data_IF_809517339575
#
_entry.id   IF_809517339575
#
_cell.length_a   1.000
_cell.length_b   1.000
_cell.length_c   1.000
_cell.angle_alpha   90.00
_cell.angle_beta   90.00
_cell.angle_gamma   90.00
#
_symmetry.space_group_name_H-M   'P 1'
#
loop_
_entity.id
_entity.type
_entity.pdbx_description
1 polymer ?
#
# COMPACT_ATOMS: atom_id res chain seq x y z
N UNK A 1 -29.81 14.82 -26.15
CA UNK A 1 -29.00 13.22 -26.50
C UNK A 1 -27.29 13.39 -25.79
N UNK A 2 -26.83 14.03 -25.16
CA UNK A 2 -25.38 13.92 -24.89
C UNK A 2 -25.33 12.23 -24.79
N UNK A 3 -24.86 11.77 -25.53
CA UNK A 3 -24.15 10.18 -25.72
C UNK A 3 -22.95 10.39 -25.35
N UNK A 4 -22.52 10.32 -23.52
CA UNK A 4 -21.25 10.20 -22.91
C UNK A 4 -20.62 9.31 -23.10
N UNK A 5 -19.26 9.48 -23.90
CA UNK A 5 -18.44 8.29 -24.78
C UNK A 5 -17.88 7.16 -23.48
N UNK A 6 -17.85 6.43 -23.84
CA UNK A 6 -17.50 5.38 -22.76
C UNK A 6 -15.65 5.52 -22.88
N UNK A 7 -15.30 5.89 -22.39
CA UNK A 7 -13.98 6.04 -22.64
C UNK A 7 -13.26 4.84 -22.30
N UNK A 8 -12.49 3.79 -23.08
CA UNK A 8 -12.19 2.54 -23.50
C UNK A 8 -11.12 2.51 -22.04
N UNK A 9 -11.74 1.06 -21.69
CA UNK A 9 -10.64 0.82 -20.23
C UNK A 9 -9.09 0.93 -20.62
N UNK A 10 -8.36 2.31 -19.78
CA UNK A 10 -6.87 2.15 -20.08
C UNK A 10 -6.23 0.89 -19.92
N UNK A 11 -5.52 0.50 -21.30
CA UNK A 11 -4.56 -0.59 -21.01
C UNK A 11 -3.01 -0.25 -20.87
N UNK A 12 -2.18 -1.01 -20.14
CA UNK A 12 -0.59 -1.16 -20.14
C UNK A 12 -0.34 -1.29 -21.39
N UNK A 13 0.85 -0.53 -21.63
CA UNK A 13 1.13 -0.48 -22.83
C UNK A 13 2.20 -2.55 -22.47
N UNK A 14 1.71 -3.11 -24.40
CA UNK A 14 2.01 -4.05 -24.13
C UNK A 14 3.22 -4.76 -23.53
N UNK A 15 4.37 -3.69 -23.97
CA UNK A 15 5.60 -4.55 -22.86
C UNK A 15 5.86 -4.32 -21.35
N UNK A 16 5.12 -3.43 -20.85
CA UNK A 16 4.83 -3.73 -19.55
C UNK A 16 4.05 -4.49 -19.05
N UNK A 17 3.06 -4.56 -19.74
CA UNK A 17 2.24 -6.20 -19.30
C UNK A 17 2.67 -7.13 -19.37
N UNK A 18 3.74 -7.71 -20.67
CA UNK A 18 3.81 -8.84 -20.97
C UNK A 18 5.42 -8.87 -19.39
N UNK A 19 6.23 -7.94 -18.90
CA UNK A 19 6.92 -7.84 -17.97
C UNK A 19 5.93 -8.42 -16.78
N UNK A 20 4.80 -7.21 -16.46
CA UNK A 20 4.57 -7.79 -15.09
C UNK A 20 3.86 -9.13 -15.06
N UNK A 21 3.56 -9.85 -16.31
CA UNK A 21 2.88 -10.97 -16.13
C UNK A 21 3.97 -11.94 -15.83
N UNK A 22 5.11 -11.76 -16.25
CA UNK A 22 6.35 -12.23 -16.49
C UNK A 22 6.65 -12.44 -15.31
N UNK A 23 6.93 -11.16 -14.64
CA UNK A 23 7.18 -11.66 -12.82
C UNK A 23 6.26 -11.89 -12.04
N UNK A 24 4.77 -11.71 -12.37
CA UNK A 24 3.56 -12.46 -11.26
C UNK A 24 3.87 -13.82 -11.67
N UNK A 25 4.30 -14.44 -12.98
CA UNK A 25 4.44 -15.89 -13.38
C UNK A 25 5.72 -16.25 -12.22
N UNK A 26 6.64 -15.40 -12.31
CA UNK A 26 7.95 -15.90 -11.16
C UNK A 26 7.17 -15.80 -9.63
N UNK A 27 6.77 -15.43 -9.30
CA UNK A 27 5.97 -14.73 -7.78
C UNK A 27 5.84 -16.37 -6.92
N UNK A 28 6.46 -16.41 -6.14
CA UNK A 28 6.46 -17.48 -4.68
C UNK A 28 4.85 -17.68 -4.54
N UNK A 29 4.49 -18.95 -4.08
CA UNK A 29 3.06 -19.07 -3.09
C UNK A 29 3.11 -18.08 -1.67
N UNK A 30 4.16 -17.57 -1.28
CA UNK A 30 4.22 -16.55 -0.52
C UNK A 30 3.81 -15.41 -1.00
N UNK A 31 4.17 -14.91 -2.12
CA UNK A 31 3.93 -13.72 -2.61
C UNK A 31 2.58 -13.51 -3.38
N UNK A 32 2.13 -14.75 -3.90
CA UNK A 32 0.63 -14.91 -3.77
C UNK A 32 -0.41 -14.85 -2.92
N UNK A 33 -0.20 -15.47 -1.72
CA UNK A 33 -1.23 -14.93 -0.75
C UNK A 33 -0.66 -13.64 -0.15
N UNK A 34 0.18 -12.96 -0.21
CA UNK A 34 0.06 -11.42 0.22
C UNK A 34 -1.02 -10.86 -0.44
N UNK A 35 -1.60 -11.31 -1.64
CA UNK A 35 -2.65 -10.37 -2.16
C UNK A 35 -3.86 -10.93 -2.00
N UNK A 36 -4.52 -9.85 -0.87
CA UNK A 36 -5.60 -10.83 -0.10
C UNK A 36 -6.70 -9.83 -0.55
N UNK A 37 -6.34 -8.83 -1.92
CA UNK A 37 -7.60 -8.77 -2.36
C UNK A 37 -7.80 -7.42 -3.60
N UNK A 38 -7.61 -8.25 -4.88
CA UNK A 38 -7.60 -7.21 -5.85
C UNK A 38 -8.28 -5.57 -5.96
N UNK A 39 -9.11 -5.75 -5.69
CA UNK A 39 -10.34 -4.74 -5.52
C UNK A 39 -10.68 -4.46 -6.46
N UNK A 40 -11.14 -3.10 -6.93
CA UNK A 40 -11.24 -2.02 -7.82
C UNK A 40 -9.99 -1.14 -8.50
N UNK A 41 -9.52 -2.05 -9.34
CA UNK A 41 -8.43 -1.63 -9.56
C UNK A 41 -8.22 0.32 -10.82
N UNK A 42 -9.56 0.52 -11.14
CA UNK A 42 -9.03 1.46 -12.11
C UNK A 42 -8.91 2.60 -11.46
N UNK A 43 -7.77 3.14 -10.78
CA UNK A 43 -7.63 3.93 -10.37
C UNK A 43 -6.09 3.71 -10.33
N UNK A 44 -5.58 2.55 -9.93
CA UNK A 44 -4.26 1.87 -10.13
C UNK A 44 -3.91 1.95 -11.73
N UNK A 45 -5.15 1.51 -12.50
CA UNK A 45 -4.18 1.42 -13.77
C UNK A 45 -4.42 2.98 -14.31
N UNK A 46 -5.30 3.77 -13.87
CA UNK A 46 -4.83 5.23 -14.31
C UNK A 46 -3.35 6.00 -14.31
N UNK A 47 -2.96 5.49 -12.94
CA UNK A 47 -1.60 5.96 -11.95
C UNK A 47 -0.92 5.43 -12.91
N UNK A 48 -0.76 4.09 -13.01
CA UNK A 48 0.41 2.94 -13.90
C UNK A 48 0.17 4.07 -14.93
N UNK A 49 -0.90 4.39 -15.82
CA UNK A 49 -0.63 4.68 -17.27
C UNK A 49 -0.25 6.27 -17.03
N UNK A 50 -0.25 6.72 -16.65
CA UNK A 50 0.50 8.12 -16.23
C UNK A 50 2.36 7.68 -16.14
N UNK A 51 2.37 6.89 -15.44
CA UNK A 51 3.78 6.43 -15.21
C UNK A 51 4.58 5.76 -16.17
N UNK A 52 3.61 4.85 -17.20
CA UNK A 52 3.95 4.60 -18.31
C UNK A 52 3.88 5.43 -19.61
N UNK A 53 3.65 6.64 -19.19
CA UNK A 53 3.98 7.66 -20.36
C UNK A 53 4.68 8.72 -20.07
N UNK A 54 5.67 8.21 -19.03
CA UNK A 54 6.82 8.95 -18.42
C UNK A 54 6.07 10.45 -17.69
N UNK A 55 4.96 10.65 -17.59
CA UNK A 55 4.39 11.45 -16.30
C UNK A 55 5.17 11.71 -14.98
N UNK A 56 4.54 12.70 -14.53
CA UNK A 56 5.10 13.16 -12.69
C UNK A 56 3.57 12.24 -11.99
N UNK A 57 3.74 11.64 -11.25
CA UNK A 57 3.48 11.03 -10.56
C UNK A 57 3.72 11.11 -8.94
N UNK A 58 3.09 11.04 -7.60
CA UNK A 58 3.19 11.38 -6.08
C UNK A 58 3.23 9.85 -5.86
N UNK A 59 4.19 8.99 -5.35
CA UNK A 59 3.43 8.34 -4.59
C UNK A 59 4.00 8.18 -2.92
N UNK A 60 2.84 8.19 -2.20
CA UNK A 60 2.84 8.41 -0.63
C UNK A 60 2.58 7.07 -0.58
N UNK A 61 3.27 7.35 1.11
CA UNK A 61 3.42 6.33 2.14
C UNK A 61 3.17 6.73 3.79
N UNK A 62 2.23 6.37 4.48
CA UNK A 62 1.46 6.49 5.18
C UNK A 62 1.22 5.47 6.48
N UNK A 63 1.93 5.73 7.43
CA UNK A 63 1.81 4.80 8.30
C UNK A 63 3.06 4.55 9.56
N UNK A 64 3.05 3.38 10.07
CA UNK A 64 4.17 3.51 11.92
C UNK A 64 5.52 3.96 11.44
N UNK A 65 6.02 3.02 12.20
CA UNK A 65 7.49 2.48 12.13
C UNK A 65 7.79 1.80 11.16
N UNK A 66 6.81 0.66 10.73
CA UNK A 66 7.52 -0.05 9.73
C UNK A 66 7.22 0.90 8.00
N UNK A 67 6.67 1.86 8.52
CA UNK A 67 6.23 2.92 6.91
C UNK A 67 8.10 3.65 7.00
N UNK A 68 8.08 4.38 8.09
CA UNK A 68 9.42 5.17 8.46
C UNK A 68 10.43 4.55 8.29
N UNK A 69 10.51 3.53 7.98
CA UNK A 69 12.21 2.63 8.19
C UNK A 69 12.81 2.84 9.17
N UNK A 70 12.16 2.53 10.70
CA UNK A 70 12.62 2.88 11.86
C UNK A 70 13.81 1.66 11.68
N UNK A 71 15.00 1.79 12.75
CA UNK A 71 16.03 1.10 12.61
C UNK A 71 16.95 0.45 11.29
N UNK A 72 15.97 0.46 10.36
CA UNK A 72 16.40 0.04 9.07
C UNK A 72 16.98 1.28 8.08
N UNK A 73 17.72 0.98 6.87
CA UNK A 73 18.70 1.64 5.96
C UNK A 73 17.58 1.96 4.81
N UNK A 74 17.45 3.25 4.56
CA UNK A 74 16.03 3.72 3.85
C UNK A 74 16.11 2.85 2.31
N UNK A 75 17.23 2.53 2.03
CA UNK A 75 17.49 1.71 0.59
C UNK A 75 16.48 0.16 0.55
N UNK A 76 16.46 -0.49 2.56
CA UNK A 76 16.09 -1.78 2.64
C UNK A 76 14.58 -1.76 2.78
N UNK A 77 13.73 -0.35 3.32
CA UNK A 77 12.72 0.39 3.94
C UNK A 77 11.27 -0.19 2.35
N UNK A 78 10.31 -0.67 2.61
CA UNK A 78 9.20 -1.24 1.41
C UNK A 78 8.81 -0.20 0.43
N UNK A 79 8.69 1.00 1.09
CA UNK A 79 8.36 2.54 0.97
C UNK A 79 9.37 3.06 -0.17
N UNK A 80 10.71 2.83 -0.11
CA UNK A 80 12.17 3.05 -1.19
C UNK A 80 12.20 2.08 -2.14
N UNK A 81 11.48 0.62 -1.84
CA UNK A 81 11.94 -0.66 -2.86
C UNK A 81 10.87 -1.02 -3.44
N UNK A 82 9.75 -0.71 -3.30
CA UNK A 82 8.37 -0.33 -3.83
C UNK A 82 8.56 1.12 -5.03
N UNK A 83 9.03 2.13 -4.57
CA UNK A 83 9.08 3.47 -5.60
C UNK A 83 10.40 2.98 -6.84
N UNK A 84 11.41 2.27 -6.05
CA UNK A 84 12.30 1.98 -6.83
C UNK A 84 12.28 1.04 -8.06
N UNK A 85 11.37 -0.04 -7.93
CA UNK A 85 10.90 -0.98 -8.46
C UNK A 85 9.73 -0.31 -9.33
N UNK A 86 8.87 0.56 -8.98
CA UNK A 86 8.08 1.16 -9.98
C UNK A 86 9.24 1.85 -11.02
N UNK A 87 9.88 2.44 -10.71
CA UNK A 87 10.85 3.75 -11.72
C UNK A 87 11.37 2.65 -12.58
N UNK A 88 11.80 1.50 -12.04
CA UNK A 88 12.52 0.41 -13.42
C UNK A 88 11.46 -0.08 -14.09
N UNK A 89 10.18 -0.46 -13.59
CA UNK A 89 8.96 -0.85 -14.00
C UNK A 89 8.96 -0.26 -15.62
N UNK A 90 8.55 1.15 -15.05
CA UNK A 90 7.86 1.85 -16.31
C UNK A 90 9.14 2.72 -16.72
N UNK A 91 10.38 2.73 -17.02
CA UNK A 91 11.41 3.48 -17.42
C UNK A 91 11.16 5.17 -16.91
N UNK A 92 10.81 5.54 -15.55
CA UNK A 92 10.17 6.57 -15.19
C UNK A 92 11.00 7.22 -14.14
N UNK A 93 12.24 8.06 -14.16
CA UNK A 93 12.30 8.51 -13.29
C UNK A 93 11.21 9.97 -12.65
N UNK A 94 10.55 9.88 -12.95
CA UNK A 94 9.83 11.15 -12.53
C UNK A 94 8.49 10.74 -11.12
N UNK A 95 8.79 9.15 -10.94
CA UNK A 95 7.54 9.14 -9.74
C UNK A 95 8.46 9.75 -8.42
N UNK A 96 8.19 10.37 -7.63
CA UNK A 96 8.16 11.00 -6.74
C UNK A 96 7.61 10.49 -5.86
N UNK A 97 9.20 10.06 -4.08
CA UNK A 97 8.12 9.16 -2.90
C UNK A 97 7.52 10.68 -2.23
N UNK A 98 6.88 10.41 -1.23
CA UNK A 98 6.82 10.53 -0.39
C UNK A 98 6.39 9.53 0.85
N UNK A 99 7.32 9.76 1.78
CA UNK A 99 7.54 8.76 3.28
C UNK A 99 6.61 9.76 4.64
N UNK A 100 5.45 9.88 4.77
CA UNK A 100 5.15 9.93 5.61
C UNK A 100 5.05 8.94 7.06
N UNK A 101 5.68 8.07 7.65
CA UNK A 101 6.12 7.23 8.44
C UNK A 101 5.74 7.95 10.05
N UNK A 102 5.93 7.78 10.79
CA UNK A 102 5.89 8.56 11.87
C UNK A 102 5.75 7.35 13.21
N UNK A 103 7.14 6.62 13.80
CA UNK A 103 7.36 5.71 14.70
C UNK A 103 6.18 5.97 15.50
N UNK A 104 5.95 4.57 16.49
CA UNK A 104 4.72 4.87 17.48
C UNK A 104 3.72 5.54 17.44
N UNK A 105 2.92 5.53 15.82
CA UNK A 105 1.88 6.32 16.10
C UNK A 105 0.75 5.42 15.35
N UNK A 106 -0.24 5.66 15.89
CA UNK A 106 -1.68 4.97 15.25
C UNK A 106 -2.39 5.67 13.91
N UNK A 107 -3.29 5.07 13.27
CA UNK A 107 -4.53 6.06 12.20
C UNK A 107 -4.91 7.06 13.01
N UNK A 108 -5.21 7.19 14.06
CA UNK A 108 -5.88 8.46 15.06
C UNK A 108 -4.79 9.26 14.30
N UNK A 109 -3.61 9.26 15.06
CA UNK A 109 -2.53 10.19 14.57
C UNK A 109 -2.43 10.58 13.37
N UNK A 110 -2.37 9.24 12.97
CA UNK A 110 -2.14 9.43 10.50
C UNK A 110 -3.67 10.73 10.67
N UNK A 111 -4.66 10.00 10.78
CA UNK A 111 -5.75 11.19 10.09
C UNK A 111 -6.02 12.33 11.09
N UNK A 112 -5.14 13.10 12.08
CA UNK A 112 -4.95 14.29 12.46
C UNK A 112 -3.72 14.54 11.35
N UNK A 113 -2.68 14.12 11.23
CA UNK A 113 -1.96 14.94 10.33
C UNK A 113 -1.86 14.93 8.71
N UNK A 114 -2.60 13.65 8.17
CA UNK A 114 -2.71 13.28 7.15
C UNK A 114 -2.69 14.61 6.04
N UNK A 115 -3.86 15.89 6.32
CA UNK A 115 -3.42 17.03 5.30
C UNK A 115 -1.98 17.23 4.96
N UNK A 116 -1.49 17.46 6.02
CA UNK A 116 0.02 18.18 6.23
C UNK A 116 1.03 17.35 4.92
N UNK A 117 1.02 16.04 5.68
CA UNK A 117 2.22 15.07 5.36
C UNK A 117 1.93 14.46 3.99
N UNK A 118 0.43 14.07 3.56
CA UNK A 118 0.00 13.43 2.30
C UNK A 118 -0.50 14.68 1.49
N UNK A 119 -1.94 14.92 1.94
CA UNK A 119 -2.96 15.38 0.46
C UNK A 119 -2.37 16.76 0.05
N UNK A 120 -1.28 17.53 1.13
CA UNK A 120 -0.74 18.61 0.86
C UNK A 120 0.34 18.71 -0.40
N UNK A 121 0.85 17.31 -0.77
CA UNK A 121 1.58 16.74 -1.77
C UNK A 121 1.26 15.99 -2.84
N UNK A 122 -0.35 16.45 -3.09
CA UNK A 122 -1.37 15.92 -4.06
C UNK A 122 -1.31 14.67 -4.58
N UNK A 123 -1.11 13.18 -3.56
CA UNK A 123 -0.74 12.15 -4.19
C UNK A 123 -1.28 11.99 -5.16
N UNK A 124 -0.70 11.10 -6.10
CA UNK A 124 -1.47 10.04 -7.16
C UNK A 124 -1.78 8.38 -6.48
N UNK A 125 -0.93 8.03 -5.57
CA UNK A 125 -0.79 6.53 -4.81
C UNK A 125 -0.92 7.19 -3.35
N UNK A 126 -1.67 6.31 -2.97
CA UNK A 126 -1.36 6.26 -1.33
C UNK A 126 -1.19 4.93 -1.23
N UNK A 127 -0.10 3.94 0.11
CA UNK A 127 0.03 2.98 0.61
C UNK A 127 -0.33 3.35 2.02
N UNK A 128 -1.26 2.61 2.52
CA UNK A 128 -1.46 2.73 4.21
C UNK A 128 -1.35 1.61 4.89
N UNK A 129 -0.54 1.65 5.95
CA UNK A 129 -0.02 0.57 7.12
C UNK A 129 -0.23 1.53 8.70
N UNK A 130 -1.13 0.80 9.23
CA UNK A 130 -1.40 0.71 10.38
C UNK A 130 -1.57 -0.28 11.34
N UNK A 131 -1.33 -1.49 10.60
CA UNK A 131 -2.20 -3.33 11.31
C UNK A 131 -1.59 -3.68 12.41
N UNK A 132 -0.55 -3.17 13.18
CA UNK A 132 0.27 -2.94 13.83
C UNK A 132 0.33 -2.10 14.99
N UNK A 133 -0.20 -1.09 14.77
CA UNK A 133 0.07 0.39 15.09
C UNK A 133 -1.86 0.37 15.90
N UNK A 134 -2.72 -0.27 15.63
CA UNK A 134 -3.66 0.50 15.75
C UNK A 134 -4.30 -0.69 16.86
N UNK A 135 -5.31 -0.02 18.33
CA UNK A 135 -5.41 -1.33 18.85
C UNK A 135 -6.87 -1.66 18.04
N UNK A 136 -7.61 -2.82 18.34
CA UNK A 136 -8.45 -3.39 18.07
C UNK A 136 -9.91 -3.43 19.19
N UNK A 137 -10.41 -2.01 19.05
CA UNK A 137 -11.62 -1.84 19.74
C UNK A 137 -12.02 -0.32 18.96
N UNK A 138 -13.45 0.15 19.20
CA UNK A 138 -14.31 0.84 18.21
C UNK A 138 -13.82 2.35 17.94
N UNK A 139 -13.15 3.09 18.83
CA UNK A 139 -12.50 4.27 18.12
C UNK A 139 -11.31 4.04 17.16
N UNK A 140 -10.05 2.89 17.22
CA UNK A 140 -9.48 2.96 16.49
C UNK A 140 -10.27 1.90 15.05
N UNK A 141 -11.10 1.35 14.90
CA UNK A 141 -11.88 1.03 13.75
C UNK A 141 -12.47 2.44 13.27
N UNK A 142 -13.28 3.25 14.01
CA UNK A 142 -13.87 4.64 13.28
C UNK A 142 -12.96 5.54 12.90
N UNK A 143 -11.61 5.52 13.56
CA UNK A 143 -10.17 6.32 12.76
C UNK A 143 -9.87 6.42 11.82
N UNK A 144 -9.37 4.42 11.27
CA UNK A 144 -9.03 4.44 10.42
C UNK A 144 -9.75 4.22 9.52
N UNK A 145 -11.09 3.70 9.22
CA UNK A 145 -12.15 4.14 8.03
C UNK A 145 -12.27 5.75 7.82
N UNK A 146 -12.50 6.56 9.05
CA UNK A 146 -12.15 8.07 8.58
C UNK A 146 -11.06 8.59 7.75
N UNK A 147 -9.96 7.90 7.95
CA UNK A 147 -8.41 8.23 7.29
C UNK A 147 -8.83 7.84 6.14
N UNK A 148 -9.23 6.52 6.20
CA UNK A 148 -9.09 5.95 4.20
C UNK A 148 -10.31 6.95 3.64
N UNK A 149 -11.16 6.91 4.27
CA UNK A 149 -12.52 7.62 3.81
C UNK A 149 -11.82 9.44 3.43
N UNK A 150 -10.92 9.65 4.11
CA UNK A 150 -10.29 11.09 3.85
C UNK A 150 -9.90 11.69 2.69
N UNK A 151 -8.77 10.02 2.52
CA UNK A 151 -7.86 10.00 1.17
C UNK A 151 -8.31 9.73 0.02
N UNK A 152 -9.67 8.81 0.24
CA UNK A 152 -10.34 8.37 -1.30
C UNK A 152 -11.27 9.67 -1.61
N UNK A 153 -11.51 10.39 -0.86
CA UNK A 153 -12.50 11.50 -1.34
C UNK A 153 -11.97 12.88 -1.43
N UNK A 154 -10.03 12.64 -1.11
CA UNK A 154 -9.50 14.21 -1.47
C UNK A 154 -9.86 14.52 -2.78
N UNK A 155 -9.22 15.95 -3.06
CA UNK A 155 -8.75 16.46 -4.04
C UNK A 155 -8.53 15.69 -5.16
N UNK A 156 -7.96 14.97 -5.59
CA UNK A 156 -6.56 14.50 -6.33
C UNK A 156 -7.14 12.88 -6.38
N UNK A 157 -8.19 12.47 -5.54
CA UNK A 157 -8.83 11.10 -5.95
C UNK A 157 -8.01 9.92 -5.74
N UNK A 158 -6.53 9.76 -5.06
CA UNK A 158 -5.41 8.76 -5.54
C UNK A 158 -6.12 7.59 -5.59
N UNK A 159 -5.36 6.50 -6.34
CA UNK A 159 -5.51 5.35 -5.63
C UNK A 159 -4.43 5.08 -4.80
N UNK A 160 -5.54 3.88 -3.15
CA UNK A 160 -5.35 3.94 -2.10
C UNK A 160 -4.99 2.14 -2.08
N UNK A 161 -4.32 2.04 -1.69
CA UNK A 161 -3.66 0.27 -1.10
C UNK A 161 -3.57 0.57 -0.19
N UNK A 162 -4.22 -0.99 0.77
CA UNK A 162 -4.29 -1.09 2.25
C UNK A 162 -2.99 -2.53 2.33
N UNK A 163 -1.95 -1.68 3.34
CA UNK A 163 -1.10 -2.96 3.76
C UNK A 163 -1.17 -3.60 5.30
N UNK A 164 -1.18 -4.76 5.51
CA UNK A 164 -1.42 -5.55 6.59
C UNK A 164 -0.15 -6.19 7.09
N UNK A 165 0.29 -5.59 8.18
CA UNK A 165 1.66 -6.21 8.71
C UNK A 165 1.04 -6.43 9.62
N UNK A 166 2.45 -7.72 10.78
CA UNK A 166 1.68 -8.36 11.25
C UNK A 166 3.13 -8.38 12.42
N UNK A 167 2.94 -8.34 13.93
CA UNK A 167 3.82 -8.48 14.84
C UNK A 167 4.13 -9.99 14.86
N UNK A 168 5.64 -10.06 15.56
CA UNK A 168 5.79 -11.51 15.98
C UNK A 168 5.23 -12.38 16.87
N UNK A 169 4.30 -11.98 17.93
CA UNK A 169 3.19 -12.55 18.64
C UNK A 169 1.80 -12.97 18.04
N UNK A 170 1.79 -12.27 16.58
CA UNK A 170 0.68 -12.45 15.84
C UNK A 170 -0.45 -11.63 15.81
N UNK A 171 0.11 -10.00 17.03
CA UNK A 171 -0.83 -9.15 16.45
C UNK A 171 -1.03 -8.53 15.56
N UNK A 172 -2.09 -8.17 15.09
CA UNK A 172 -2.56 -7.09 13.83
C UNK A 172 -3.93 -6.76 13.85
N UNK A 173 -4.14 -5.78 13.20
CA UNK A 173 -5.86 -5.53 13.36
C UNK A 173 -6.06 -5.37 11.77
N UNK A 174 -5.82 -6.92 11.11
CA UNK A 174 -6.02 -6.84 9.75
C UNK A 174 -7.72 -7.02 9.79
N UNK A 175 -8.19 -7.85 10.55
CA UNK A 175 -9.59 -8.25 10.57
C UNK A 175 -10.58 -7.20 10.09
N UNK A 176 -10.48 -6.03 10.82
CA UNK A 176 -11.38 -4.65 10.91
C UNK A 176 -10.71 -3.80 9.83
N UNK A 177 -9.87 -3.43 9.56
CA UNK A 177 -9.05 -2.66 8.52
C UNK A 177 -9.64 -3.48 7.48
N UNK A 178 -9.40 -4.57 7.05
CA UNK A 178 -9.72 -5.29 5.70
C UNK A 178 -11.18 -4.91 4.94
N UNK A 179 -12.23 -4.94 6.31
CA UNK A 179 -13.48 -4.70 6.35
C UNK A 179 -13.86 -2.85 5.37
N UNK A 180 -12.88 -2.36 5.81
CA UNK A 180 -12.61 -0.99 5.88
C UNK A 180 -12.55 -1.53 3.91
N UNK A 181 -11.10 -1.87 3.82
CA UNK A 181 -10.96 -1.96 2.49
C UNK A 181 -12.23 -2.58 1.85
N UNK A 182 -12.53 -3.65 1.57
CA UNK A 182 -13.53 -4.27 1.52
C UNK A 182 -15.17 -3.01 0.70
N UNK A 183 -15.20 -2.34 2.30
CA UNK A 183 -16.15 -1.40 1.96
C UNK A 183 -16.02 -0.23 0.33
N UNK A 184 -14.86 -0.05 0.70
CA UNK A 184 -14.55 0.67 -0.72
C UNK A 184 -13.74 0.52 -1.86
N UNK A 185 -13.97 -0.93 -1.88
CA UNK A 185 -13.58 -1.86 -2.53
C UNK A 185 -11.71 -1.43 -3.24
N UNK A 186 -10.74 -1.36 -2.42
CA UNK A 186 -9.67 -1.26 -2.34
C UNK A 186 -9.04 -2.09 -2.54
N UNK A 187 -7.52 -2.35 -3.12
CA UNK A 187 -6.50 -3.09 -3.45
C UNK A 187 -5.85 -3.69 -1.88
N UNK A 188 -5.80 -5.01 -1.28
CA UNK A 188 -4.82 -5.09 -0.38
C UNK A 188 -4.30 -6.11 0.27
N UNK A 189 -2.68 -5.84 0.81
CA UNK A 189 -1.93 -6.59 0.65
C UNK A 189 -1.91 -7.11 1.94
N UNK A 190 -1.70 -8.61 2.81
CA UNK A 190 -1.14 -9.08 4.06
C UNK A 190 0.10 -9.86 4.29
N UNK A 191 0.57 -8.71 4.77
CA UNK A 191 1.73 -9.53 5.04
C UNK A 191 1.80 -10.79 5.97
N UNK A 192 0.91 -10.75 7.31
CA UNK A 192 0.60 -11.94 7.68
C UNK A 192 0.21 -13.10 7.07
N UNK A 193 -0.88 -12.88 5.92
CA UNK A 193 -1.28 -13.98 4.93
C UNK A 193 0.28 -14.69 4.53
N UNK A 194 0.90 -13.75 3.98
CA UNK A 194 2.28 -14.37 3.35
C UNK A 194 3.38 -15.21 3.77
N UNK A 195 3.30 -14.27 5.55
CA UNK A 195 4.19 -14.90 6.08
C UNK A 195 3.98 -16.13 7.17
N UNK A 196 2.05 -16.21 7.76
CA UNK A 196 2.12 -16.91 8.50
C UNK A 196 2.41 -18.74 8.96
N UNK A 197 2.03 -19.13 7.49
CA UNK A 197 2.54 -20.58 7.26
C UNK A 197 3.76 -21.11 7.19
N UNK A 198 4.26 -20.29 6.80
CA UNK A 198 6.16 -20.95 7.02
C UNK A 198 6.33 -20.42 8.52
N UNK A 199 5.95 -19.52 8.87
CA UNK A 199 6.20 -19.24 10.72
C UNK A 199 5.55 -20.60 11.47
N UNK A 200 4.14 -20.52 10.97
CA UNK A 200 3.62 -21.62 11.85
C UNK A 200 4.45 -23.26 11.03
N UNK A 201 4.82 -23.61 10.43
CA UNK A 201 5.64 -24.94 10.17
C UNK A 201 6.69 -24.39 10.65
N UNK A 202 8.03 -23.84 10.97
CA UNK A 202 8.39 -23.18 11.80
C UNK A 202 9.67 -23.09 10.13
N UNK A 203 9.40 -22.73 9.56
CA UNK A 203 10.31 -23.33 7.93
C UNK A 203 10.70 -21.48 8.01
N UNK A 204 10.23 -20.74 8.55
CA UNK A 204 10.67 -19.31 8.76
C UNK A 204 10.66 -19.04 10.31
N UNK A 205 11.72 -18.29 10.65
CA UNK A 205 11.74 -17.37 12.21
C UNK A 205 11.53 -16.59 11.92
N UNK A 206 11.40 -15.16 13.23
CA UNK A 206 11.11 -14.09 12.91
C UNK A 206 12.15 -13.35 12.83
N UNK A 207 13.26 -13.70 13.09
CA UNK A 207 14.60 -13.11 12.76
C UNK A 207 15.19 -13.40 11.50
N UNK A 208 14.90 -14.11 11.10
CA UNK A 208 14.72 -14.22 9.55
C UNK A 208 14.35 -13.08 9.06
N UNK A 209 13.52 -12.34 9.28
CA UNK A 209 12.25 -11.31 8.73
C UNK A 209 12.38 -10.23 9.33
N UNK A 210 12.79 -10.11 10.35
CA UNK A 210 13.04 -8.82 11.25
C UNK A 210 13.98 -8.24 11.82
N UNK A 211 14.66 -7.50 12.55
CA UNK A 211 15.55 -7.51 13.43
C UNK A 211 14.78 -7.10 14.80
N UNK A 212 14.07 -7.19 14.57
CA UNK A 212 12.99 -6.20 16.41
C UNK A 212 11.48 -7.27 16.76
N UNK A 213 10.85 -6.79 17.29
CA UNK A 213 10.07 -6.99 17.72
C UNK A 213 8.48 -6.73 17.21
N UNK A 214 9.35 -5.51 16.27
CA UNK A 214 7.69 -5.61 15.86
C UNK A 214 8.55 -4.45 14.84
#
# INVERSE_FOLDING_TARGET
STSGSISEPFSLPAAISEQAKQEYGQATDQERRAVRSEGNVRRLQKVFGRMAEGGEVTVAYLGGSITEGYLVNSKQNYAYKTTDWLKELFANDNIRRVNAGLSGTSSTIGLLRVQKDVLDEKPDLVFIEFAVNDANDITSKLMYESLVNRIVNSETAPAVVLIFTVLENGYTCEEHQAKVGEAYGLPMISVNAALSPEMESGALVWSDYAQDEA
#
